data_IF_972610642193
#
_entry.id   IF_972610642193
#
_cell.length_a   1.000
_cell.length_b   1.000
_cell.length_c   1.000
_cell.angle_alpha   90.00
_cell.angle_beta   90.00
_cell.angle_gamma   90.00
#
_symmetry.space_group_name_H-M   'P 1'
#
loop_
_entity.id
_entity.type
_entity.pdbx_description
1 polymer ?
#
# COMPACT_ATOMS: atom_id res chain seq x y z
N UNK A 1 6.10 -17.30 11.96
CA UNK A 1 6.63 -16.82 12.34
C UNK A 1 8.62 -17.29 11.67
N UNK A 2 8.91 -16.00 10.59
CA UNK A 2 10.41 -16.28 10.27
C UNK A 2 11.18 -16.42 11.28
N UNK A 3 11.92 -17.04 11.81
CA UNK A 3 13.27 -16.60 12.22
C UNK A 3 14.57 -16.05 11.75
N UNK A 4 14.99 -14.65 11.69
CA UNK A 4 15.88 -14.25 11.29
C UNK A 4 16.81 -14.91 10.64
N UNK A 5 16.44 -15.16 9.12
CA UNK A 5 17.44 -15.43 7.93
C UNK A 5 17.82 -13.91 7.56
N UNK A 6 19.36 -14.08 7.25
CA UNK A 6 20.04 -12.44 6.58
C UNK A 6 18.95 -11.98 5.73
N UNK A 7 19.20 -10.33 5.44
CA UNK A 7 18.57 -10.29 4.85
C UNK A 7 18.60 -10.99 3.45
N UNK A 8 17.77 -10.84 2.31
CA UNK A 8 18.65 -11.60 1.26
C UNK A 8 18.78 -10.39 0.46
N UNK A 9 20.00 -11.21 -0.48
CA UNK A 9 20.77 -9.98 -1.00
C UNK A 9 19.74 -9.73 -2.40
N UNK A 10 19.79 -8.65 -1.59
CA UNK A 10 18.69 -7.41 -2.83
C UNK A 10 19.14 -6.96 -4.56
N UNK A 11 18.39 -7.88 -5.05
CA UNK A 11 18.77 -8.40 -6.75
C UNK A 11 18.37 -6.70 -7.15
N UNK A 12 18.88 -6.34 -7.99
CA UNK A 12 18.54 -5.43 -8.68
C UNK A 12 17.69 -5.59 -10.31
N UNK A 13 16.85 -4.60 -9.91
CA UNK A 13 15.87 -4.55 -10.52
C UNK A 13 16.32 -4.90 -12.17
N UNK A 14 15.67 -5.69 -12.84
CA UNK A 14 15.52 -5.61 -14.34
C UNK A 14 14.38 -4.57 -15.07
N UNK A 15 13.43 -4.71 -14.14
CA UNK A 15 11.37 -4.09 -15.05
C UNK A 15 11.69 -2.74 -13.94
N UNK A 16 11.32 -1.64 -14.74
CA UNK A 16 10.58 -0.29 -14.18
C UNK A 16 9.50 -0.70 -12.96
N UNK A 17 8.58 -0.91 -13.47
CA UNK A 17 6.84 -0.63 -12.81
C UNK A 17 5.84 -2.06 -13.29
N UNK A 18 5.53 -2.76 -12.04
CA UNK A 18 4.38 -3.69 -12.41
C UNK A 18 2.97 -2.84 -11.58
N UNK A 19 2.12 -3.28 -12.32
CA UNK A 19 0.87 -2.68 -11.59
C UNK A 19 -0.18 -3.84 -10.64
N UNK A 20 -0.28 -3.90 -9.77
CA UNK A 20 -0.50 -5.00 -8.67
C UNK A 20 -2.04 -4.46 -8.32
N UNK A 21 -2.96 -5.26 -8.51
CA UNK A 21 -4.51 -5.35 -8.60
C UNK A 21 -4.93 -6.75 -7.67
N UNK A 22 -5.35 -6.32 -6.27
CA UNK A 22 -5.61 -7.35 -5.30
C UNK A 22 -7.13 -7.41 -5.99
N UNK A 23 -7.43 -8.83 -6.00
CA UNK A 23 -9.18 -8.94 -5.86
C UNK A 23 -9.15 -9.25 -4.84
N UNK A 24 -10.77 -9.12 -4.29
CA UNK A 24 -11.69 -9.89 -3.10
C UNK A 24 -11.87 -11.22 -3.47
N UNK A 25 -12.42 -11.80 -2.34
CA UNK A 25 -12.66 -13.27 -2.34
C UNK A 25 -13.40 -13.77 -3.50
N UNK A 26 -14.75 -13.09 -3.92
CA UNK A 26 -15.84 -12.77 -4.53
C UNK A 26 -15.28 -12.98 -5.76
N UNK A 27 -16.16 -14.09 -6.78
CA UNK A 27 -15.93 -14.73 -7.97
C UNK A 27 -15.99 -14.04 -9.15
N UNK A 28 -16.82 -12.56 -8.72
CA UNK A 28 -17.16 -11.68 -10.17
C UNK A 28 -16.69 -10.24 -9.31
N UNK A 29 -16.90 -9.13 -10.25
CA UNK A 29 -16.71 -7.90 -10.19
C UNK A 29 -18.11 -7.10 -9.60
N UNK A 30 -18.14 -6.12 -9.26
CA UNK A 30 -18.78 -5.17 -9.06
C UNK A 30 -18.90 -3.99 -10.37
N UNK A 31 -20.25 -3.26 -10.55
CA UNK A 31 -19.90 -2.29 -11.78
C UNK A 31 -19.08 -1.41 -11.49
N UNK A 32 -18.80 -0.82 -10.27
CA UNK A 32 -17.41 0.19 -10.01
C UNK A 32 -16.47 -0.06 -10.11
N UNK A 33 -16.12 -2.00 -9.80
CA UNK A 33 -14.65 -2.20 -9.66
C UNK A 33 -14.42 -2.86 -11.60
N UNK A 34 -15.37 -3.42 -12.43
CA UNK A 34 -15.47 -3.14 -13.50
C UNK A 34 -14.76 -1.38 -14.59
N UNK A 35 -15.24 -0.89 -14.21
CA UNK A 35 -14.77 0.23 -14.52
C UNK A 35 -13.81 0.89 -14.12
N UNK A 36 -13.38 0.63 -12.61
CA UNK A 36 -11.67 0.79 -12.14
C UNK A 36 -11.27 -0.28 -13.38
N UNK A 37 -10.99 -1.40 -13.40
CA UNK A 37 -10.34 -2.09 -13.90
C UNK A 37 -10.10 -2.02 -15.50
N UNK A 38 -11.31 -1.37 -16.27
CA UNK A 38 -10.92 -0.62 -17.20
C UNK A 38 -10.52 0.68 -17.47
N UNK A 39 -10.31 1.60 -16.22
CA UNK A 39 -9.13 2.62 -16.31
C UNK A 39 -7.84 1.44 -16.57
N UNK A 40 -7.54 1.01 -15.62
CA UNK A 40 -6.28 0.35 -15.60
C UNK A 40 -6.29 -0.17 -16.91
N UNK A 41 -6.77 -1.49 -17.61
CA UNK A 41 -6.74 -2.08 -18.64
C UNK A 41 -5.95 -0.98 -20.16
N UNK A 42 -6.64 0.60 -20.11
CA UNK A 42 -6.99 1.46 -21.10
C UNK A 42 -5.40 2.45 -20.94
N UNK A 43 -5.40 3.21 -19.53
CA UNK A 43 -4.04 3.66 -19.25
C UNK A 43 -2.50 3.27 -19.13
N UNK A 44 -2.97 1.98 -18.30
CA UNK A 44 -1.61 1.06 -18.30
C UNK A 44 -1.65 -0.28 -18.93
N UNK A 45 -1.52 -0.24 -20.19
CA UNK A 45 -1.85 -1.33 -21.17
C UNK A 45 -0.45 -1.55 -21.12
N UNK A 46 0.82 -0.86 -21.17
CA UNK A 46 1.95 -1.62 -21.76
C UNK A 46 2.26 -2.08 -20.48
N UNK A 47 1.95 -1.92 -19.48
CA UNK A 47 3.11 -2.26 -18.16
C UNK A 47 2.57 -3.74 -18.29
N UNK A 48 3.08 -4.34 -17.14
CA UNK A 48 3.21 -5.43 -16.71
C UNK A 48 2.06 -5.82 -15.60
N UNK A 49 1.03 -6.23 -15.57
CA UNK A 49 -0.40 -6.04 -14.88
C UNK A 49 -0.27 -7.47 -14.09
N UNK A 50 -0.93 -7.56 -12.77
CA UNK A 50 -0.95 -8.89 -11.69
C UNK A 50 -2.06 -8.52 -11.29
N UNK A 51 -2.88 -9.56 -11.41
CA UNK A 51 -4.25 -9.69 -10.14
C UNK A 51 -3.89 -10.71 -9.26
N UNK A 52 -3.40 -10.34 -7.97
CA UNK A 52 -3.46 -11.00 -6.69
C UNK A 52 -4.93 -11.13 -6.18
N UNK A 53 -4.55 -12.51 -5.47
CA UNK A 53 -5.88 -13.09 -5.51
C UNK A 53 -5.19 -14.28 -4.79
N UNK A 54 -6.04 -15.11 -3.50
CA UNK A 54 -6.59 -16.45 -3.09
C UNK A 54 -6.29 -17.40 -3.70
N UNK A 55 -5.02 -18.52 -3.56
CA UNK A 55 -4.94 -19.50 -4.65
C UNK A 55 -5.90 -19.98 -5.29
N UNK A 56 -6.98 -20.28 -4.55
CA UNK A 56 -8.31 -21.21 -4.92
C UNK A 56 -9.30 -20.50 -5.79
N UNK A 57 -8.93 -19.09 -6.08
CA UNK A 57 -9.36 -17.89 -7.01
C UNK A 57 -9.17 -18.23 -8.43
N UNK A 58 -9.99 -18.52 -9.07
CA UNK A 58 -9.73 -18.03 -10.58
C UNK A 58 -10.48 -17.23 -11.58
N UNK A 59 -9.61 -16.08 -11.98
CA UNK A 59 -10.48 -14.94 -12.52
C UNK A 59 -9.32 -14.45 -13.38
N UNK A 60 -9.21 -14.63 -14.71
CA UNK A 60 -8.89 -14.53 -16.17
C UNK A 60 -9.44 -13.01 -16.77
N UNK A 61 -8.50 -12.36 -16.96
CA UNK A 61 -8.49 -11.04 -17.16
C UNK A 61 -7.22 -10.48 -18.74
N UNK A 62 -7.63 -10.12 -19.98
CA UNK A 62 -6.89 -10.19 -20.77
C UNK A 62 -5.71 -9.62 -20.35
N UNK A 63 -4.49 -9.39 -20.34
CA UNK A 63 -3.48 -8.73 -20.19
C UNK A 63 -2.83 -8.40 -19.21
N UNK A 64 -3.36 -9.57 -18.15
CA UNK A 64 -3.26 -9.32 -16.74
C UNK A 64 -2.44 -11.06 -16.39
N UNK A 65 -1.46 -11.29 -15.23
CA UNK A 65 -1.15 -12.58 -14.85
C UNK A 65 -1.88 -12.70 -13.31
N UNK A 66 -2.14 -14.18 -12.98
CA UNK A 66 -2.24 -13.81 -11.59
C UNK A 66 -0.83 -14.32 -10.91
N UNK A 67 -1.09 -13.83 -9.57
CA UNK A 67 -0.11 -13.92 -8.71
C UNK A 67 -0.97 -14.32 -7.42
N UNK A 68 -0.74 -16.38 -6.82
CA UNK A 68 -1.41 -16.40 -5.81
C UNK A 68 -1.11 -16.42 -4.49
N UNK A 69 -1.90 -15.56 -3.22
CA UNK A 69 -1.39 -15.74 -1.62
C UNK A 69 -2.20 -17.09 -1.31
N UNK A 70 -1.50 -17.15 -0.11
CA UNK A 70 -2.39 -17.90 0.96
C UNK A 70 -3.55 -16.80 1.56
N UNK A 71 -4.69 -17.52 1.47
CA UNK A 71 -6.38 -17.55 1.68
C UNK A 71 -5.83 -16.25 3.22
N UNK A 72 -5.12 -16.53 4.27
CA UNK A 72 -5.50 -15.21 5.08
C UNK A 72 -4.89 -13.81 4.88
N UNK A 73 -4.75 -13.37 3.77
CA UNK A 73 -3.95 -12.56 3.41
C UNK A 73 -5.07 -11.40 2.62
N UNK A 74 -6.18 -12.54 2.69
CA UNK A 74 -7.32 -11.62 1.60
C UNK A 74 -9.07 -11.93 2.72
N UNK A 75 -9.61 -11.14 2.29
CA UNK A 75 -11.42 -10.45 2.61
C UNK A 75 -11.52 -10.11 3.75
N UNK A 76 -10.56 -9.21 4.38
CA UNK A 76 -10.73 -7.94 5.45
C UNK A 76 -9.41 -6.41 4.96
N UNK A 77 -9.72 -5.86 5.37
CA UNK A 77 -8.99 -4.59 5.32
C UNK A 77 -7.74 -5.53 6.38
N UNK A 78 -8.33 -5.93 7.38
CA UNK A 78 -6.48 -6.31 8.07
C UNK A 78 -6.04 -7.11 7.90
N UNK A 79 -6.85 -8.25 6.60
CA UNK A 79 -6.15 -9.26 5.98
C UNK A 79 -5.11 -8.64 4.79
N UNK A 80 -5.54 -8.16 4.01
CA UNK A 80 -4.97 -7.17 3.11
C UNK A 80 -3.59 -6.49 4.07
N UNK A 81 -3.78 -5.79 5.07
CA UNK A 81 -2.73 -5.21 5.62
C UNK A 81 -1.95 -6.46 6.18
N UNK A 82 -2.22 -7.06 6.18
CA UNK A 82 -0.83 -8.33 6.20
C UNK A 82 -0.44 -8.57 5.43
N UNK A 83 -0.75 -8.70 4.04
CA UNK A 83 -0.36 -8.56 2.94
C UNK A 83 0.62 -7.65 2.56
N UNK A 84 0.58 -6.50 2.48
CA UNK A 84 1.19 -5.65 2.06
C UNK A 84 2.36 -5.26 2.79
N UNK A 85 2.64 -5.84 4.42
CA UNK A 85 3.98 -5.64 5.07
C UNK A 85 4.04 -6.77 5.41
N UNK A 86 3.97 -8.18 4.52
CA UNK A 86 4.59 -9.69 4.16
C UNK A 86 5.91 -9.18 4.21
N UNK A 87 7.51 -9.75 3.86
CA UNK A 87 8.50 -9.69 2.87
C UNK A 87 7.68 -10.36 1.98
N UNK A 88 7.46 -11.37 1.94
CA UNK A 88 6.76 -12.12 0.31
C UNK A 88 6.42 -11.63 -0.59
N UNK A 89 5.49 -10.38 0.37
CA UNK A 89 4.58 -9.96 -1.12
C UNK A 89 5.77 -8.80 -1.83
N UNK A 90 6.91 -8.20 -1.44
CA UNK A 90 7.88 -7.46 -2.01
C UNK A 90 8.57 -8.17 -2.54
N UNK A 91 8.89 -9.49 -2.10
CA UNK A 91 9.87 -10.44 -3.12
C UNK A 91 9.48 -11.12 -4.34
N UNK A 92 8.17 -11.18 -4.50
CA UNK A 92 7.33 -11.74 -5.52
C UNK A 92 7.72 -10.67 -6.57
N UNK A 93 7.59 -9.51 -5.77
CA UNK A 93 8.32 -8.47 -7.59
C UNK A 93 9.52 -7.96 -7.26
N UNK A 94 10.27 -8.28 -6.86
CA UNK A 94 11.81 -8.30 -6.41
C UNK A 94 12.19 -7.51 -8.04
N UNK A 95 11.63 -8.32 -9.35
CA UNK A 95 12.13 -8.30 -10.29
C UNK A 95 11.89 -6.70 -11.06
N UNK A 96 10.95 -6.18 -10.22
CA UNK A 96 10.62 -4.71 -10.37
C UNK A 96 10.96 -3.54 -9.45
N UNK A 97 11.37 -2.01 -10.03
CA UNK A 97 12.05 -1.30 -9.06
C UNK A 97 10.67 -0.61 -8.23
N UNK A 98 9.93 -0.80 -9.14
CA UNK A 98 8.14 0.11 -8.07
C UNK A 98 7.29 -1.06 -8.55
N UNK A 99 6.17 -1.19 -7.44
CA UNK A 99 4.63 -1.87 -8.17
C UNK A 99 4.17 -0.29 -7.54
N UNK A 100 3.24 -0.55 -8.48
CA UNK A 100 1.75 0.31 -8.36
C UNK A 100 0.67 -0.56 -8.06
N UNK A 101 0.51 0.07 -6.59
CA UNK A 101 -0.80 -0.56 -5.77
C UNK A 101 -1.90 0.03 -6.00
N UNK A 102 -2.70 -0.86 -6.71
CA UNK A 102 -3.92 -0.48 -7.48
C UNK A 102 -5.26 -1.02 -6.73
N UNK A 103 -5.90 -0.46 -6.22
CA UNK A 103 -7.44 -0.93 -5.43
C UNK A 103 -8.79 -0.95 -6.69
N UNK A 104 -9.45 -1.82 -6.30
CA UNK A 104 -10.33 -1.95 -7.63
C UNK A 104 -11.55 -0.80 -7.24
N UNK A 105 -11.64 -0.05 -6.69
CA UNK A 105 -11.84 1.19 -6.22
C UNK A 105 -11.36 2.96 -6.46
N UNK A 106 -10.26 2.52 -7.34
CA UNK A 106 -9.41 3.64 -7.36
C UNK A 106 -9.76 3.87 -9.18
N UNK A 107 -9.20 5.23 -9.43
CA UNK A 107 -9.19 5.52 -10.81
C UNK A 107 -7.58 5.95 -11.27
N UNK A 108 -7.37 5.63 -12.65
CA UNK A 108 -5.87 5.97 -13.57
C UNK A 108 -6.78 6.96 -14.62
N UNK A 109 -6.20 8.02 -14.35
CA UNK A 109 -6.87 9.09 -15.47
C UNK A 109 -5.40 9.56 -16.68
N UNK A 110 -4.36 8.89 -17.09
CA UNK A 110 -3.32 9.13 -17.75
C UNK A 110 -2.42 8.27 -17.98
N UNK A 111 -1.59 8.23 -18.65
CA UNK A 111 -0.57 7.15 -18.61
C UNK A 111 0.94 8.22 -18.79
N UNK A 112 0.59 8.25 -17.16
CA UNK A 112 2.25 8.85 -16.79
C UNK A 112 2.80 8.56 -15.48
N UNK A 113 2.48 6.96 -15.19
CA UNK A 113 3.05 6.29 -14.26
C UNK A 113 4.69 5.78 -14.42
N UNK A 114 5.12 6.13 -15.64
CA UNK A 114 6.89 5.86 -15.92
C UNK A 114 7.04 7.53 -15.31
N UNK A 115 6.70 8.61 -16.01
CA UNK A 115 6.84 9.87 -14.92
C UNK A 115 6.96 9.56 -13.66
N UNK A 116 6.24 9.21 -12.70
CA UNK A 116 6.11 9.04 -11.22
C UNK A 116 7.11 8.13 -11.28
N UNK A 117 7.84 6.95 -11.51
CA UNK A 117 8.85 6.02 -11.56
C UNK A 117 10.15 6.78 -11.15
N UNK A 118 10.18 8.01 -12.25
CA UNK A 118 11.49 9.00 -12.07
C UNK A 118 11.21 10.29 -10.79
N UNK A 119 10.37 9.94 -9.93
CA UNK A 119 10.46 10.85 -9.23
C UNK A 119 11.76 10.43 -8.03
N UNK A 120 12.39 9.27 -8.08
CA UNK A 120 12.97 8.17 -7.41
C UNK A 120 12.40 8.29 -5.90
N UNK A 121 11.15 8.51 -5.48
CA UNK A 121 10.39 8.13 -4.30
C UNK A 121 10.13 7.58 -4.28
N UNK A 122 10.12 6.89 -2.63
CA UNK A 122 9.99 5.50 -2.45
C UNK A 122 8.37 5.25 -1.97
N UNK A 123 8.05 6.07 -1.43
CA UNK A 123 6.23 5.78 -1.33
C UNK A 123 5.98 7.35 -1.89
N UNK A 124 4.52 7.26 -2.70
CA UNK A 124 3.32 8.13 -3.27
C UNK A 124 2.12 7.68 -3.35
N UNK A 125 1.42 8.20 -2.45
CA UNK A 125 0.00 8.20 -2.54
C UNK A 125 -1.40 8.68 -2.44
N UNK A 126 -2.43 9.01 -2.25
CA UNK A 126 -3.41 9.97 -1.63
C UNK A 126 -2.86 10.78 -0.47
N UNK A 127 -2.47 11.99 -0.76
CA UNK A 127 -2.39 12.66 1.08
C UNK A 127 -4.05 12.06 1.83
N UNK A 128 -3.11 12.13 3.09
CA UNK A 128 -4.60 12.41 4.41
C UNK A 128 -4.85 14.49 4.34
N UNK A 129 -5.35 14.78 4.19
CA UNK A 129 -5.95 16.04 4.49
C UNK A 129 -7.18 16.26 5.62
N UNK A 130 -6.63 17.48 6.13
CA UNK A 130 -7.51 18.11 6.74
C UNK A 130 -9.06 18.32 5.99
N UNK A 131 -10.09 18.20 6.11
CA UNK A 131 -11.72 18.05 5.71
C UNK A 131 -12.64 17.74 6.00
N UNK A 132 -14.15 17.82 5.44
CA UNK A 132 -14.97 16.92 6.36
C UNK A 132 -14.71 15.73 5.82
N UNK A 133 -14.56 15.57 5.02
CA UNK A 133 -14.18 13.66 4.95
C UNK A 133 -13.38 13.16 5.93
N UNK A 134 -12.54 14.12 6.36
CA UNK A 134 -11.17 12.94 7.11
C UNK A 134 -11.09 14.46 8.42
N UNK A 135 -11.65 14.61 9.47
CA UNK A 135 -11.46 15.59 10.21
C UNK A 135 -10.81 15.54 11.56
N UNK A 136 -10.26 13.77 11.64
CA UNK A 136 -9.15 13.18 12.55
C UNK A 136 -7.68 13.53 12.21
N UNK A 137 -7.92 14.50 10.94
CA UNK A 137 -6.33 14.54 10.58
C UNK A 137 -5.79 15.60 10.98
N UNK A 138 -5.11 15.56 12.03
CA UNK A 138 -4.52 16.53 12.53
C UNK A 138 -3.33 16.91 11.32
N UNK A 139 -2.02 16.00 11.47
CA UNK A 139 -1.17 16.36 10.25
C UNK A 139 -1.42 16.09 8.89
N UNK A 140 -1.19 16.65 7.92
CA UNK A 140 -1.61 16.20 6.90
C UNK A 140 -0.21 15.89 6.07
N UNK A 141 -0.86 14.69 5.40
CA UNK A 141 0.52 13.39 4.72
C UNK A 141 0.30 12.81 3.78
N UNK A 142 1.27 12.22 2.96
CA UNK A 142 0.74 11.38 1.94
C UNK A 142 0.47 10.20 2.95
N UNK A 143 -0.18 9.07 2.55
CA UNK A 143 -0.01 7.76 3.41
C UNK A 143 -1.18 7.01 2.69
N UNK A 144 -1.88 6.80 1.91
CA UNK A 144 -3.09 5.84 1.35
C UNK A 144 -2.75 5.11 0.38
N UNK A 145 -2.73 3.33 0.96
CA UNK A 145 -1.70 2.90 0.14
C UNK A 145 -2.78 2.01 -0.94
N UNK A 146 -4.29 3.14 -1.61
CA UNK A 146 -5.28 2.01 -1.78
C UNK A 146 -4.85 1.85 -3.52
N UNK A 147 -4.22 3.82 -3.98
CA UNK A 147 -3.93 3.94 -5.39
C UNK A 147 -1.70 4.74 -4.66
N UNK A 148 -1.23 3.39 -4.56
CA UNK A 148 0.02 3.92 -4.21
C UNK A 148 1.14 3.52 -5.17
N UNK A 149 2.16 4.44 -5.34
CA UNK A 149 3.42 3.90 -6.09
C UNK A 149 4.64 3.28 -4.77
N UNK A 150 5.07 2.45 -5.17
CA UNK A 150 6.04 1.60 -3.97
C UNK A 150 7.43 1.30 -4.25
N UNK A 151 8.37 1.69 -3.95
CA UNK A 151 9.67 1.39 -4.58
C UNK A 151 10.30 0.25 -3.53
N UNK A 152 9.95 -1.17 -4.42
CA UNK A 152 9.87 -2.43 -3.85
C UNK A 152 11.33 -2.49 -3.16
N UNK A 153 12.58 -2.42 -3.22
CA UNK A 153 13.72 -2.52 -2.47
C UNK A 153 13.66 -1.64 -0.95
N UNK A 154 12.90 -0.10 -0.76
CA UNK A 154 12.97 0.45 -0.04
C UNK A 154 12.30 -0.11 0.89
N UNK A 155 11.01 -0.38 0.56
CA UNK A 155 9.91 -1.48 1.38
C UNK A 155 10.67 -2.60 1.87
N UNK A 156 11.15 -3.30 1.26
CA UNK A 156 12.49 -4.79 1.64
C UNK A 156 12.97 -4.11 2.83
N UNK A 157 14.20 -2.87 2.58
CA UNK A 157 15.04 -2.11 3.21
C UNK A 157 14.50 -2.21 4.70
N UNK A 158 13.32 -1.49 4.96
CA UNK A 158 12.35 -1.10 5.86
C UNK A 158 12.19 -2.64 6.76
N UNK A 159 11.59 -3.87 5.94
CA UNK A 159 11.36 -5.09 6.83
C UNK A 159 12.42 -5.65 7.13
N UNK A 160 12.96 -5.77 6.55
CA UNK A 160 14.53 -6.49 6.83
C UNK A 160 15.74 -5.26 7.55
N UNK A 161 15.31 -4.24 8.21
CA UNK A 161 16.26 -3.52 8.38
C UNK A 161 16.88 -4.39 10.06
N UNK A 162 18.08 -3.91 10.33
CA UNK A 162 18.99 -4.47 11.64
C UNK A 162 18.34 -3.48 12.59
N UNK A 163 18.01 -2.53 12.49
CA UNK A 163 17.66 -1.52 13.33
C UNK A 163 16.88 -1.98 14.45
N UNK A 164 16.87 -2.01 15.76
CA UNK A 164 15.95 -2.08 16.70
C UNK A 164 14.45 -1.36 16.79
N UNK A 165 13.54 -1.44 16.68
CA UNK A 165 11.98 -1.07 17.38
C UNK A 165 12.19 0.14 18.11
N UNK A 166 13.11 0.08 19.48
CA UNK A 166 13.42 0.77 20.37
C UNK A 166 15.27 0.44 20.86
N UNK A 167 15.91 1.35 21.51
CA UNK A 167 17.26 1.27 21.88
C UNK A 167 16.77 0.66 23.19
N UNK A 168 17.01 -0.39 24.05
CA UNK A 168 17.01 -1.30 25.08
C UNK A 168 17.30 -0.63 26.22
N UNK A 169 18.38 -0.17 26.35
CA UNK A 169 19.34 0.96 27.34
C UNK A 169 18.57 2.25 27.24
N UNK A 170 18.18 3.13 26.60
CA UNK A 170 17.50 3.84 26.34
C UNK A 170 15.78 3.87 26.83
N UNK A 171 14.98 3.15 26.26
CA UNK A 171 13.92 2.15 27.02
C UNK A 171 13.84 2.22 28.38
N UNK A 172 15.07 1.49 29.05
CA UNK A 172 15.16 0.97 30.40
C UNK A 172 15.58 2.49 31.14
N UNK A 173 16.10 3.39 30.88
CA UNK A 173 16.26 4.64 31.57
C UNK A 173 14.72 5.39 31.33
N UNK A 174 14.19 5.28 30.00
CA UNK A 174 12.89 6.27 30.24
C UNK A 174 11.43 5.94 31.06
N UNK A 175 11.73 4.25 30.91
CA UNK A 175 10.11 3.75 31.56
C UNK A 175 10.67 2.80 33.33
N UNK A 176 11.64 2.48 33.26
CA UNK A 176 12.07 1.80 34.60
C UNK A 176 13.32 2.37 35.23
N UNK A 177 14.04 2.96 34.82
CA UNK A 177 15.36 3.44 35.63
C UNK A 177 14.89 4.53 37.19
N UNK A 178 13.85 5.38 37.45
CA UNK A 178 13.36 6.19 38.11
C UNK A 178 11.97 5.49 39.03
N UNK A 179 11.80 3.88 38.72
CA UNK A 179 10.72 3.14 39.72
C UNK A 179 11.99 2.46 40.42
N UNK A 180 11.22 2.53 41.55
CA UNK A 180 11.39 1.43 42.85
C UNK A 180 11.56 0.28 42.46
N UNK A 181 12.73 -0.68 43.41
CA UNK A 181 14.13 -1.74 42.59
C UNK A 181 13.00 -2.84 42.54
N UNK A 182 12.30 -2.85 43.25
CA UNK A 182 11.40 -4.32 42.76
C UNK A 182 10.47 -4.17 41.57
N UNK A 183 9.86 -3.23 41.30
CA UNK A 183 9.50 -2.86 39.87
C UNK A 183 10.63 -3.41 38.92
N UNK A 184 11.76 -2.76 39.24
CA UNK A 184 13.59 -2.92 38.33
C UNK A 184 13.59 -4.31 37.69
N UNK A 185 13.55 -4.79 38.70
CA UNK A 185 13.67 -6.38 39.35
C UNK A 185 12.42 -7.20 38.17
N UNK A 186 11.07 -6.89 38.66
CA UNK A 186 10.01 -7.84 37.81
C UNK A 186 10.49 -7.47 36.46
N UNK A 187 10.79 -6.10 35.94
CA UNK A 187 11.26 -6.01 34.19
C UNK A 187 12.47 -6.37 33.88
N UNK A 188 13.38 -6.84 34.56
CA UNK A 188 14.42 -7.10 33.51
C UNK A 188 14.22 -8.29 32.57
N UNK A 189 13.76 -8.98 32.86
CA UNK A 189 13.12 -9.90 31.56
C UNK A 189 12.24 -9.16 30.02
N UNK A 190 11.96 -8.13 30.59
CA UNK A 190 11.55 -7.23 29.66
C UNK A 190 13.28 -6.40 28.69
N UNK A 191 13.61 -6.04 29.71
CA UNK A 191 15.25 -5.30 29.11
C UNK A 191 15.79 -6.25 28.34
N UNK A 192 16.16 -7.91 28.87
CA UNK A 192 16.70 -8.84 28.37
C UNK A 192 15.99 -8.63 26.97
N UNK A 193 14.70 -9.18 26.75
CA UNK A 193 14.04 -9.65 25.67
C UNK A 193 14.11 -8.31 24.63
N UNK A 194 14.00 -7.12 24.75
CA UNK A 194 14.33 -6.20 23.72
C UNK A 194 15.44 -6.02 23.34
N UNK A 195 16.65 -6.85 23.58
CA UNK A 195 17.95 -6.91 23.44
C UNK A 195 17.85 -7.95 22.47
N UNK A 196 16.81 -8.87 22.43
CA UNK A 196 16.59 -9.99 21.23
C UNK A 196 16.24 -9.22 19.67
N UNK A 197 16.33 -9.21 18.49
CA UNK A 197 15.82 -9.12 17.50
C UNK A 197 14.43 -9.65 17.20
N UNK A 198 14.25 -10.96 17.76
CA UNK A 198 12.66 -11.23 17.61
C UNK A 198 11.57 -10.86 18.12
N UNK A 199 12.01 -9.93 19.13
CA UNK A 199 11.09 -8.99 20.19
C UNK A 199 11.65 -7.37 20.12
N UNK A 200 11.73 -6.95 18.62
CA UNK A 200 12.66 -5.97 18.80
C UNK A 200 12.84 -5.67 17.03
N UNK A 201 13.14 -6.24 16.48
CA UNK A 201 12.86 -5.95 14.81
C UNK A 201 11.29 -5.28 14.08
N UNK A 202 12.00 -4.46 12.92
CA UNK A 202 10.80 -3.77 12.29
C UNK A 202 9.49 -4.81 12.09
N UNK A 203 9.61 -6.35 11.59
CA UNK A 203 8.67 -7.19 11.63
C UNK A 203 7.75 -7.43 12.62
N UNK A 204 8.51 -7.53 14.18
CA UNK A 204 7.43 -7.94 15.04
C UNK A 204 7.05 -6.54 15.52
N UNK A 205 7.57 -5.31 15.60
CA UNK A 205 6.84 -3.63 15.60
C UNK A 205 5.53 -3.71 14.52
N UNK A 206 5.93 -4.31 13.68
CA UNK A 206 4.59 -4.48 12.47
C UNK A 206 3.33 -5.64 12.90
N UNK A 207 4.10 -6.39 13.26
CA UNK A 207 3.27 -7.33 13.87
C UNK A 207 2.04 -6.81 14.83
N UNK A 208 2.62 -6.18 16.11
CA UNK A 208 2.32 -5.71 17.17
C UNK A 208 1.35 -3.85 16.68
N UNK A 209 2.21 -3.52 15.48
CA UNK A 209 1.19 -2.57 15.36
C UNK A 209 -0.47 -2.89 14.54
N UNK A 210 -0.07 -4.04 13.74
CA UNK A 210 -1.47 -4.82 13.02
C UNK A 210 -2.48 -5.69 14.14
N UNK A 211 -1.90 -5.83 15.30
CA UNK A 211 -2.71 -6.19 16.74
C UNK A 211 -3.61 -4.75 17.07
N UNK A 212 -2.71 -3.94 16.82
CA UNK A 212 -3.82 -2.58 17.66
C UNK A 212 -4.59 -1.68 16.67
N UNK A 213 -4.19 -2.11 15.96
CA UNK A 213 -4.34 -0.68 14.33
C UNK A 213 -4.18 -2.08 13.29
N UNK A 214 -5.37 -1.41 12.31
CA UNK A 214 -5.55 -2.16 10.92
C UNK A 214 -4.89 -2.05 9.53
N UNK A 215 -4.56 -0.28 9.65
CA UNK A 215 -3.86 -0.20 8.80
C UNK A 215 -2.17 -0.20 9.10
N UNK A 216 -2.16 -0.62 7.58
CA UNK A 216 -0.39 -0.39 7.03
C UNK A 216 -0.24 0.47 6.85
N UNK A 217 -1.06 1.22 6.19
CA UNK A 217 -0.57 2.85 5.33
C UNK A 217 0.12 4.06 6.73
N UNK A 218 -0.49 3.90 7.92
CA UNK A 218 0.25 4.65 8.78
C UNK A 218 1.25 4.07 9.07
N UNK A 219 1.57 3.03 9.05
CA UNK A 219 3.18 2.84 9.81
C UNK A 219 4.39 2.46 8.55
N UNK A 220 3.74 2.66 7.17
CA UNK A 220 4.88 2.87 5.83
C UNK A 220 4.94 4.60 6.27
N UNK A 221 3.98 5.43 6.33
CA UNK A 221 4.07 7.11 6.63
C UNK A 221 4.93 7.55 7.62
N UNK A 222 4.72 6.83 8.66
CA UNK A 222 4.92 7.34 9.77
C UNK A 222 5.94 6.58 10.65
N UNK A 223 6.49 5.45 10.12
CA UNK A 223 7.53 4.28 10.77
C UNK A 223 8.69 4.03 10.10
N UNK A 224 8.16 4.06 8.68
CA UNK A 224 9.21 3.52 7.70
C UNK A 224 10.76 4.04 7.64
N UNK A 225 10.85 5.72 7.76
CA UNK A 225 11.97 6.43 7.80
C UNK A 225 12.65 6.01 9.32
N UNK A 226 11.90 5.45 10.74
CA UNK A 226 12.96 4.67 11.59
C UNK A 226 13.58 3.47 11.46
N UNK A 227 13.57 3.01 10.45
CA UNK A 227 13.90 2.03 9.88
C UNK A 227 14.96 1.58 8.24
N UNK A 228 14.19 2.60 8.05
CA UNK A 228 14.92 3.04 7.18
C UNK A 228 15.27 4.68 6.36
N UNK A 229 16.22 5.48 7.14
CA UNK A 229 16.10 7.04 7.27
C UNK A 229 16.22 7.94 6.06
N UNK A 230 17.07 7.25 5.35
CA UNK A 230 16.66 7.66 3.22
C UNK A 230 15.48 6.66 2.57
N UNK A 231 14.40 6.57 3.53
CA UNK A 231 13.13 6.31 2.49
C UNK A 231 12.25 7.72 2.64
N UNK A 232 12.25 7.86 1.22
CA UNK A 232 11.51 9.11 0.60
C UNK A 232 9.98 8.90 0.76
N UNK A 233 9.61 10.08 1.05
CA UNK A 233 8.29 10.26 1.54
C UNK A 233 7.53 11.02 0.61
N UNK A 234 6.80 11.25 -0.46
CA UNK A 234 6.33 12.69 -1.22
C UNK A 234 5.76 13.19 -0.50
N UNK A 235 6.05 14.39 -0.59
CA UNK A 235 5.26 15.52 0.31
C UNK A 235 3.64 16.18 -0.13
N UNK A 236 2.59 16.61 0.37
CA UNK A 236 1.38 16.46 0.63
C UNK A 236 1.31 17.16 -1.24
N UNK A 237 1.96 18.53 -1.60
CA UNK A 237 1.54 18.79 -3.03
C UNK A 237 1.58 18.19 -3.93
N UNK A 238 2.94 17.13 -4.12
CA UNK A 238 3.48 16.03 -4.72
C UNK A 238 2.33 14.64 -4.30
N UNK A 239 1.76 14.40 -3.47
CA UNK A 239 0.51 13.80 -3.32
C UNK A 239 -0.68 13.85 -4.00
N UNK A 240 -1.35 15.26 -4.06
CA UNK A 240 -2.06 15.98 -4.50
C UNK A 240 -2.10 15.72 -6.02
N UNK A 241 -0.84 16.24 -6.87
CA UNK A 241 -0.62 16.20 -8.24
C UNK A 241 -0.74 14.40 -8.61
N UNK A 242 -0.59 13.29 -7.95
CA UNK A 242 -0.58 11.47 -7.68
C UNK A 242 -1.84 11.26 -7.63
N UNK A 243 -2.54 11.28 -6.49
CA UNK A 243 -3.85 11.23 -6.55
C UNK A 243 -4.79 11.98 -5.38
N UNK A 244 -5.88 11.76 -5.44
CA UNK A 244 -6.95 11.88 -4.82
C UNK A 244 -7.39 11.01 -4.17
N UNK A 245 -8.12 11.01 -2.74
CA UNK A 245 -8.66 10.58 -2.02
C UNK A 245 -10.22 11.13 -1.59
N UNK A 246 -10.24 11.88 -0.46
CA UNK A 246 -11.28 12.55 0.06
C UNK A 246 -11.55 14.12 -0.36
N UNK A 247 -13.09 14.33 -0.79
CA UNK A 247 -13.34 15.52 -0.58
C UNK A 247 -12.45 15.98 -2.15
N UNK A 248 -12.73 15.32 -3.19
CA UNK A 248 -11.59 15.41 -4.33
C UNK A 248 -12.15 17.31 -5.21
N UNK A 249 -13.17 17.84 -4.84
CA UNK A 249 -12.96 19.04 -5.53
C UNK A 249 -12.77 20.18 -4.47
N UNK A 250 -11.89 20.17 -3.07
CA UNK A 250 -11.37 20.73 -2.40
C UNK A 250 -9.34 20.18 -2.81
N UNK A 251 -9.62 18.75 -3.15
CA UNK A 251 -8.53 18.81 -3.68
C UNK A 251 -7.59 18.69 -5.14
N UNK A 252 -9.18 19.45 -5.72
CA UNK A 252 -8.47 19.95 -7.50
C UNK A 252 -8.06 21.27 -7.36
N UNK A 253 -9.06 22.07 -6.44
CA UNK A 253 -8.38 23.50 -5.96
C UNK A 253 -7.06 23.66 -5.15
N UNK A 254 -6.65 22.96 -4.28
CA UNK A 254 -5.76 22.80 -3.80
C UNK A 254 -4.62 22.39 -5.08
N UNK A 255 -5.22 21.54 -6.06
CA UNK A 255 -3.78 21.31 -7.04
C UNK A 255 -3.87 21.92 -8.32
N UNK A 256 -4.35 23.15 -7.96
CA UNK A 256 -4.19 24.47 -8.97
C UNK A 256 -5.49 24.39 -10.01
N UNK A 257 -6.30 23.45 -9.92
CA UNK A 257 -7.35 23.10 -10.78
C UNK A 257 -6.92 22.21 -11.87
N UNK A 258 -5.53 21.00 -11.88
CA UNK A 258 -5.08 20.13 -12.15
C UNK A 258 -5.93 18.82 -11.46
N UNK A 259 -6.23 18.11 -12.86
CA UNK A 259 -6.88 16.79 -12.29
C UNK A 259 -5.73 15.52 -12.10
N UNK A 260 -5.62 14.54 -11.00
CA UNK A 260 -4.00 14.22 -10.61
C UNK A 260 -4.10 13.11 -11.42
N UNK A 261 -2.49 12.47 -11.40
CA UNK A 261 -3.01 10.88 -12.39
C UNK A 261 -3.90 9.99 -11.79
N UNK A 262 -4.21 9.81 -10.49
CA UNK A 262 -5.06 8.77 -10.56
C UNK A 262 -5.93 9.23 -8.98
N UNK A 263 -6.97 8.28 -8.26
CA UNK A 263 -7.86 8.83 -7.51
C UNK A 263 -7.87 7.28 -6.91
N UNK A 264 -8.37 7.36 -5.48
CA UNK A 264 -8.66 5.74 -4.90
C UNK A 264 -10.12 6.62 -4.03
N UNK A 265 -11.12 4.96 -3.76
CA UNK A 265 -12.23 5.44 -3.47
C UNK A 265 -13.30 6.68 -3.86
N UNK A 266 -12.81 6.65 -5.54
CA UNK A 266 -13.42 7.34 -6.39
C UNK A 266 -15.25 7.24 -6.53
N UNK A 267 -15.82 6.24 -6.21
CA UNK A 267 -17.30 6.31 -5.73
C UNK A 267 -17.69 6.53 -4.34
N UNK A 268 -16.99 6.40 -3.76
CA UNK A 268 -17.35 7.04 -2.21
C UNK A 268 -17.51 7.97 -1.67
N UNK A 269 -16.38 8.89 -2.53
CA UNK A 269 -16.02 10.49 -1.80
C UNK A 269 -16.55 11.24 -2.83
N UNK A 270 -17.61 11.37 -3.40
CA UNK A 270 -18.06 12.33 -4.49
C UNK A 270 -17.88 11.77 -5.48
N UNK A 271 -18.78 10.73 -6.42
CA UNK A 271 -19.20 9.69 -7.18
C UNK A 271 -19.03 10.96 -8.40
N UNK A 272 -20.16 11.94 -8.38
CA UNK A 272 -20.53 12.69 -9.11
C UNK A 272 -19.61 13.79 -9.71
N UNK A 273 -18.27 13.74 -8.94
CA UNK A 273 -16.96 15.03 -9.42
C UNK A 273 -16.57 13.98 -10.55
N UNK A 274 -16.38 12.42 -10.14
CA UNK A 274 -15.77 11.69 -11.10
C UNK A 274 -16.26 10.85 -12.11
N UNK A 275 -17.85 11.29 -12.59
CA UNK A 275 -18.99 11.11 -13.52
C UNK A 275 -18.13 11.33 -14.89
N UNK A 276 -17.74 12.57 -15.16
CA UNK A 276 -17.47 13.27 -16.07
C UNK A 276 -16.09 12.70 -16.78
N UNK A 277 -15.27 12.33 -16.19
CA UNK A 277 -14.22 11.60 -16.48
C UNK A 277 -13.80 9.98 -16.71
N UNK A 278 -14.82 9.40 -16.62
CA UNK A 278 -15.19 7.82 -16.44
C UNK A 278 -15.20 7.61 -18.17
N UNK A 279 -14.19 6.29 -18.44
CA UNK A 279 -14.24 5.77 -19.36
C UNK A 279 -15.63 5.34 -20.33
N UNK A 280 -16.19 5.61 -21.36
CA UNK A 280 -17.29 5.96 -21.39
C UNK A 280 -17.10 4.56 -22.95
N UNK A 281 -16.13 3.95 -23.31
CA UNK A 281 -15.59 3.32 -24.05
C UNK A 281 -15.99 2.01 -23.89
N UNK A 282 -16.63 1.06 -24.07
CA UNK A 282 -16.75 -0.41 -23.71
C UNK A 282 -15.39 -0.99 -24.87
N UNK A 283 -14.55 -1.81 -23.68
CA UNK A 283 -13.38 -2.33 -24.61
C UNK A 283 -13.94 -3.46 -25.26
N UNK A 284 -13.05 -4.08 -26.23
CA UNK A 284 -14.06 -5.45 -26.64
C UNK A 284 -13.96 -6.57 -26.33
N UNK A 285 -13.11 -6.46 -24.67
CA UNK A 285 -13.23 -7.52 -23.78
C UNK A 285 -14.33 -6.84 -22.75
N UNK A 286 -14.99 -6.37 -22.48
CA UNK A 286 -15.99 -5.95 -21.54
C UNK A 286 -17.52 -6.93 -22.53
N UNK A 287 -17.76 -7.00 -23.56
CA UNK A 287 -18.76 -7.72 -23.68
C UNK A 287 -18.57 -9.50 -23.58
N UNK A 288 -17.58 -10.08 -22.98
CA UNK A 288 -17.03 -11.41 -22.38
C UNK A 288 -17.82 -11.29 -20.89
N UNK A 289 -17.32 -10.28 -20.29
CA UNK A 289 -17.74 -10.23 -19.08
C UNK A 289 -19.16 -10.16 -18.60
N UNK A 290 -19.70 -9.18 -19.34
CA UNK A 290 -21.22 -8.73 -19.28
C UNK A 290 -21.76 -10.32 -19.69
N UNK A 291 -21.47 -10.97 -20.67
CA UNK A 291 -22.15 -12.04 -21.20
C UNK A 291 -22.23 -13.88 -20.49
N UNK A 292 -21.04 -13.53 -19.37
CA UNK A 292 -20.96 -14.34 -18.40
C UNK A 292 -21.76 -14.06 -17.36
N UNK A 293 -21.91 -12.55 -16.80
CA UNK A 293 -23.07 -12.91 -15.86
C UNK A 293 -24.75 -12.73 -15.91
N UNK A 294 -24.80 -12.35 -17.11
CA UNK A 294 -26.67 -12.77 -17.81
C UNK A 294 -26.76 -14.03 -18.26
N UNK A 295 -26.17 -15.25 -17.96
CA UNK A 295 -25.96 -16.61 -17.68
C UNK A 295 -26.09 -17.48 -16.84
N UNK A 296 -25.89 -16.89 -15.68
CA UNK A 296 -25.95 -17.20 -14.22
C UNK A 296 -27.27 -17.24 -13.25
#
# INVERSE_FOLDING_TARGET
>A
MILHGNAPALKEPTKLVAVIVPLSKRPTLTPDEQISLRHATHYLSRYDKYLVAPGAVSFEHPGYQMKSFAKKFFGSAAAHARLVTAPLFYETFADYKYILMYHLDSLVLSDQLEQWCQTDLDYIGPPWINCPDSPWVKTERVGNSGFALMKVQSFLKVLYSPRPTVDPDQYWQEYYASKPKYIQYLNLPKRFLKRLPIFNSSQFHMFRWLQRRSEADIFWSDEAVHYYPDFKIADVPTGLRFAFEVSPRLCLERNHNQLPFGCHAWARYDRAFWEPYLLKVDLPQDKKLIAAGESA
#
